data_IF_737224864337
#
_entry.id   IF_737224864337
#
_cell.length_a   1.000
_cell.length_b   1.000
_cell.length_c   1.000
_cell.angle_alpha   90.00
_cell.angle_beta   90.00
_cell.angle_gamma   90.00
#
_symmetry.space_group_name_H-M   'P 1'
#
loop_
_entity.id
_entity.type
_entity.pdbx_description
1 polymer ?
#
# COMPACT_ATOMS: atom_id res chain seq x y z
N UNK A 1 9.52 24.15 1.62
CA UNK A 1 8.81 22.41 1.19
C UNK A 1 9.73 21.52 2.41
N UNK A 2 8.99 20.59 2.88
CA UNK A 2 10.03 19.65 3.77
C UNK A 2 9.84 18.49 2.87
N UNK A 3 11.18 18.54 2.42
CA UNK A 3 11.65 16.74 1.91
C UNK A 3 11.31 15.94 3.02
N UNK A 4 11.45 14.85 2.76
CA UNK A 4 11.42 13.50 4.28
C UNK A 4 12.38 13.59 5.17
N UNK A 5 12.75 13.31 6.13
CA UNK A 5 13.15 13.55 7.59
C UNK A 5 14.39 12.08 7.22
N UNK A 6 14.12 11.18 6.86
CA UNK A 6 15.00 10.34 6.46
C UNK A 6 15.18 10.03 4.48
N UNK A 7 15.99 9.47 4.11
CA UNK A 7 16.22 9.33 2.52
C UNK A 7 15.49 7.92 2.44
N UNK A 8 15.17 7.61 1.14
CA UNK A 8 14.79 6.31 0.52
C UNK A 8 15.43 5.36 1.06
N UNK A 9 16.34 5.32 0.73
CA UNK A 9 17.63 3.89 1.18
C UNK A 9 17.07 3.75 2.41
N UNK A 10 17.38 4.93 3.52
CA UNK A 10 17.16 4.43 4.86
C UNK A 10 15.67 3.78 5.09
N UNK A 11 14.61 4.41 4.29
CA UNK A 11 13.43 3.85 4.85
C UNK A 11 13.20 2.49 4.25
N UNK A 12 14.01 2.09 2.92
CA UNK A 12 14.14 0.87 2.73
C UNK A 12 14.45 -0.39 3.66
N UNK A 13 15.77 0.15 3.97
CA UNK A 13 16.65 -0.55 4.96
C UNK A 13 16.23 -0.87 6.22
N UNK A 14 15.52 0.37 6.62
CA UNK A 14 14.64 -0.29 8.37
C UNK A 14 13.30 -1.27 7.98
N UNK A 15 12.70 -1.54 6.64
CA UNK A 15 11.69 -2.61 6.28
C UNK A 15 12.40 -3.72 6.15
N UNK A 16 13.75 -4.03 5.36
CA UNK A 16 13.90 -5.28 5.76
C UNK A 16 14.19 -6.38 5.39
N UNK A 17 13.00 -5.83 4.29
CA UNK A 17 13.13 -7.40 3.14
C UNK A 17 13.53 -6.65 2.06
N UNK A 18 14.57 -7.44 1.27
CA UNK A 18 15.21 -7.67 -0.07
C UNK A 18 15.50 -6.39 0.12
N UNK A 19 16.21 -5.26 1.00
CA UNK A 19 16.54 -4.26 0.77
C UNK A 19 17.35 -3.69 -0.39
N UNK A 20 18.33 -4.11 -0.63
CA UNK A 20 18.87 -3.75 -1.76
C UNK A 20 18.03 -3.96 -3.32
N UNK A 21 17.56 -5.37 -3.71
CA UNK A 21 16.77 -5.18 -4.98
C UNK A 21 15.69 -4.39 -4.61
N UNK A 22 15.06 -4.17 -3.85
CA UNK A 22 13.99 -3.07 -3.45
C UNK A 22 14.67 -2.07 -3.59
N UNK A 23 15.10 -1.18 -3.55
CA UNK A 23 16.36 -0.18 -3.57
C UNK A 23 16.54 0.11 -5.04
N UNK A 24 17.47 -0.93 -5.71
CA UNK A 24 17.33 -0.97 -6.96
C UNK A 24 16.27 -0.75 -7.75
N UNK A 25 15.69 -1.72 -7.66
CA UNK A 25 14.42 -1.47 -8.54
C UNK A 25 13.47 -0.04 -8.88
N UNK A 26 13.69 0.67 -7.13
CA UNK A 26 12.55 1.62 -7.17
C UNK A 26 13.30 2.90 -7.76
N UNK A 27 14.69 2.68 -7.27
CA UNK A 27 15.69 3.99 -8.03
C UNK A 27 15.51 3.42 -9.71
N UNK A 28 15.64 2.56 -10.21
CA UNK A 28 15.24 2.33 -11.86
C UNK A 28 14.12 2.72 -12.32
N UNK A 29 13.08 2.55 -11.48
CA UNK A 29 11.82 3.30 -12.21
C UNK A 29 11.18 4.61 -11.66
N UNK A 30 12.15 5.40 -10.51
CA UNK A 30 12.03 7.05 -10.22
C UNK A 30 12.90 7.49 -11.74
N UNK A 31 14.18 6.58 -12.41
CA UNK A 31 14.51 7.66 -13.71
C UNK A 31 15.01 8.80 -13.36
N UNK A 32 15.45 8.49 -12.09
CA UNK A 32 16.08 9.94 -12.18
C UNK A 32 15.85 11.02 -10.94
N UNK A 33 14.19 10.59 -11.14
CA UNK A 33 13.74 12.05 -10.07
C UNK A 33 13.94 11.70 -8.81
N UNK A 34 14.18 12.65 -8.14
CA UNK A 34 14.05 13.08 -6.50
C UNK A 34 12.87 12.58 -5.86
N UNK A 35 12.80 11.29 -4.55
CA UNK A 35 12.16 10.86 -4.08
C UNK A 35 11.80 12.02 -3.13
N UNK A 36 11.15 12.38 -2.87
CA UNK A 36 10.27 13.94 -1.81
C UNK A 36 10.28 13.20 -0.65
N UNK A 37 9.28 12.26 -0.84
CA UNK A 37 8.51 11.70 -0.07
C UNK A 37 8.36 10.13 -0.25
N UNK A 38 8.39 9.22 1.38
CA UNK A 38 8.15 7.77 0.75
C UNK A 38 7.12 7.23 1.63
N UNK A 39 6.89 5.93 1.46
CA UNK A 39 6.32 5.28 2.48
C UNK A 39 6.85 3.88 2.64
N UNK A 40 7.30 3.04 3.24
CA UNK A 40 7.43 1.91 3.13
C UNK A 40 6.93 1.13 4.24
N UNK A 41 5.85 0.23 3.38
CA UNK A 41 5.29 -0.83 4.93
C UNK A 41 5.81 -2.13 4.33
N UNK A 42 6.19 -3.20 4.98
CA UNK A 42 6.02 -4.17 5.38
C UNK A 42 5.19 -4.93 6.02
N UNK A 43 4.66 -5.47 5.54
CA UNK A 43 3.75 -6.75 6.09
C UNK A 43 3.47 -8.01 6.50
N UNK A 44 4.00 -8.92 6.97
CA UNK A 44 3.80 -10.39 7.81
C UNK A 44 2.24 -11.42 7.87
N UNK A 45 1.86 -11.66 6.75
CA UNK A 45 0.91 -12.72 7.15
C UNK A 45 1.09 -13.99 7.15
N UNK A 46 0.11 -14.75 8.51
CA UNK A 46 0.58 -16.18 8.43
C UNK A 46 -1.10 -16.69 7.68
N UNK A 47 -0.80 -17.85 7.12
CA UNK A 47 -1.80 -18.42 6.69
C UNK A 47 -1.07 -19.57 7.21
N UNK A 48 -2.19 -20.95 7.33
CA UNK A 48 -2.11 -22.35 7.96
C UNK A 48 -1.23 -23.51 7.55
N UNK A 49 -0.10 -22.84 6.56
CA UNK A 49 0.91 -23.44 6.08
C UNK A 49 2.41 -22.89 5.67
N UNK A 50 2.03 -21.22 5.52
CA UNK A 50 3.10 -20.50 5.33
C UNK A 50 2.62 -18.84 5.74
N UNK A 51 4.20 -18.34 5.52
CA UNK A 51 4.55 -17.21 6.29
C UNK A 51 4.53 -16.15 4.62
N UNK A 52 3.55 -15.57 4.29
CA UNK A 52 3.76 -14.50 3.20
C UNK A 52 4.12 -13.27 3.80
N UNK A 53 5.44 -12.76 3.40
CA UNK A 53 6.31 -11.54 3.76
C UNK A 53 5.82 -10.70 2.42
N UNK A 54 5.43 -9.45 2.09
CA UNK A 54 5.40 -8.24 1.33
C UNK A 54 5.89 -7.17 1.81
N UNK A 55 6.57 -6.33 0.90
CA UNK A 55 6.91 -4.60 1.14
C UNK A 55 6.03 -4.31 -0.38
N UNK A 56 5.44 -2.85 0.67
CA UNK A 56 4.91 -1.82 -0.51
C UNK A 56 5.45 -0.72 -0.48
N UNK A 57 6.16 -0.35 -1.51
CA UNK A 57 6.52 1.13 -1.37
C UNK A 57 6.39 2.38 -2.41
N UNK A 58 5.89 3.48 -1.39
CA UNK A 58 5.07 4.34 -2.30
C UNK A 58 5.94 5.67 -2.23
N UNK A 59 6.51 5.95 -3.60
CA UNK A 59 7.24 7.11 -3.81
C UNK A 59 6.85 8.02 -4.10
N UNK A 60 6.64 9.85 -3.48
CA UNK A 60 6.05 11.04 -4.68
C UNK A 60 7.40 11.40 -4.66
N UNK A 61 7.51 12.09 -6.19
CA UNK A 61 8.38 12.25 -6.90
C UNK A 61 8.29 13.37 -7.85
N UNK A 62 7.96 14.44 -7.63
CA UNK A 62 7.30 15.68 -8.41
C UNK A 62 6.10 15.39 -9.12
N UNK A 63 5.75 14.75 -10.00
CA UNK A 63 4.40 14.51 -10.79
C UNK A 63 3.87 13.26 -10.65
N UNK A 64 4.90 12.25 -10.35
CA UNK A 64 4.55 11.49 -10.29
C UNK A 64 4.14 10.36 -8.61
N UNK A 65 3.70 9.51 -8.63
CA UNK A 65 3.50 8.29 -7.71
C UNK A 65 4.58 7.35 -8.38
N UNK A 66 5.63 6.67 -7.89
CA UNK A 66 5.96 5.39 -7.94
C UNK A 66 5.31 4.80 -6.88
N UNK A 67 5.15 3.02 -6.88
CA UNK A 67 4.62 2.35 -6.56
C UNK A 67 5.35 1.25 -7.11
N UNK A 68 5.72 0.14 -5.30
CA UNK A 68 6.39 -1.06 -5.96
C UNK A 68 5.99 -1.79 -4.31
N UNK A 69 5.64 -2.92 -5.53
CA UNK A 69 5.10 -4.25 -4.73
C UNK A 69 6.23 -5.32 -4.61
N UNK A 70 6.79 -5.86 -3.54
CA UNK A 70 7.81 -7.14 -3.78
C UNK A 70 7.07 -8.40 -2.82
N UNK A 71 6.64 -9.64 -3.55
CA UNK A 71 6.27 -10.47 -2.33
C UNK A 71 7.34 -11.75 -2.75
N UNK A 72 7.52 -12.96 -2.30
CA UNK A 72 8.43 -14.15 -2.30
C UNK A 72 7.54 -14.98 -1.93
N UNK A 73 8.19 -16.08 -2.53
CA UNK A 73 6.78 -17.28 -2.56
C UNK A 73 8.35 -18.73 -3.04
N UNK A 74 8.06 -19.44 -2.27
CA UNK A 74 8.81 -20.89 -2.70
C UNK A 74 8.67 -21.18 -4.65
N UNK A 75 9.65 -21.76 -5.18
CA UNK A 75 9.88 -21.92 -6.51
C UNK A 75 9.03 -23.39 -6.57
N UNK A 76 7.36 -23.55 -7.70
CA UNK A 76 7.16 -24.21 -8.09
C UNK A 76 7.96 -25.42 -7.96
N UNK A 77 7.80 -26.71 -7.82
CA UNK A 77 8.80 -27.63 -8.38
C UNK A 77 8.61 -27.78 -9.56
N UNK A 78 9.27 -28.24 -10.37
CA UNK A 78 9.13 -28.88 -11.93
C UNK A 78 9.11 -29.81 -11.70
N UNK A 79 8.56 -30.97 -11.70
CA UNK A 79 8.14 -32.67 -11.58
C UNK A 79 9.91 -33.61 -12.42
N UNK A 80 10.75 -32.44 -12.80
CA UNK A 80 11.31 -33.07 -13.32
C UNK A 80 13.11 -32.58 -12.05
N UNK A 81 12.72 -31.05 -11.55
CA UNK A 81 13.81 -30.92 -10.69
C UNK A 81 13.75 -31.92 -8.95
N UNK A 82 14.99 -32.36 -8.86
CA UNK A 82 15.19 -33.16 -7.41
C UNK A 82 14.33 -32.74 -6.30
N UNK A 83 13.94 -33.48 -5.67
CA UNK A 83 13.41 -33.21 -4.21
C UNK A 83 14.06 -32.24 -3.25
N UNK A 84 14.19 -31.36 -3.03
CA UNK A 84 14.72 -30.52 -2.02
C UNK A 84 15.28 -28.97 -2.05
N UNK A 85 15.09 -28.78 -3.26
CA UNK A 85 15.81 -27.74 -3.48
C UNK A 85 14.37 -26.77 -2.64
N UNK A 86 14.38 -26.25 -1.99
CA UNK A 86 13.58 -25.16 -1.63
C UNK A 86 13.72 -23.84 -1.71
N UNK A 87 14.08 -23.56 -3.18
CA UNK A 87 14.13 -21.99 -3.68
C UNK A 87 13.19 -20.80 -3.72
N UNK A 88 13.81 -19.57 -3.26
CA UNK A 88 12.51 -18.67 -2.76
C UNK A 88 12.52 -18.02 -4.21
N UNK A 89 11.62 -17.35 -5.02
CA UNK A 89 11.74 -16.35 -5.60
C UNK A 89 10.92 -15.03 -5.21
N UNK A 90 11.53 -14.27 -5.23
CA UNK A 90 10.98 -12.65 -5.18
C UNK A 90 10.50 -12.09 -6.58
N UNK A 91 9.35 -11.70 -6.26
CA UNK A 91 8.45 -11.42 -7.53
C UNK A 91 8.13 -9.55 -7.06
N UNK A 92 8.87 -8.50 -7.80
CA UNK A 92 8.89 -7.19 -7.61
C UNK A 92 8.01 -6.71 -8.66
N UNK A 93 6.54 -5.98 -8.42
CA UNK A 93 6.20 -5.22 -9.81
C UNK A 93 6.56 -3.42 -9.19
N UNK A 94 6.64 -2.93 -10.29
CA UNK A 94 6.58 -1.09 -9.94
C UNK A 94 5.62 -0.59 -11.09
N UNK A 95 4.81 0.47 -10.58
CA UNK A 95 4.01 1.51 -11.50
C UNK A 95 3.78 2.41 -11.07
N UNK A 96 4.19 3.27 -11.94
CA UNK A 96 4.57 4.85 -12.30
C UNK A 96 3.08 5.32 -12.64
N UNK A 97 2.60 6.60 -11.43
CA UNK A 97 1.70 6.73 -11.43
C UNK A 97 1.28 8.46 -11.51
N UNK A 98 0.72 8.65 -12.84
CA UNK A 98 1.17 10.11 -12.89
C UNK A 98 -0.10 11.06 -11.38
N UNK A 99 0.37 12.06 -11.02
CA UNK A 99 -0.63 12.12 -9.60
C UNK A 99 -1.95 13.12 -9.92
N UNK A 100 -1.83 13.94 -11.70
CA UNK A 100 -3.27 13.59 -12.45
C UNK A 100 -4.02 12.61 -12.41
N UNK A 101 -3.66 11.64 -12.61
CA UNK A 101 -4.72 10.28 -12.60
C UNK A 101 -4.88 9.97 -10.87
N UNK A 102 -4.41 10.11 -9.62
CA UNK A 102 -4.75 9.92 -8.77
C UNK A 102 -6.20 10.01 -8.58
N UNK A 103 -7.45 9.26 -8.30
CA UNK A 103 -8.64 9.99 -8.45
C UNK A 103 -9.33 10.21 -7.19
N UNK A 104 -8.66 9.63 -5.83
CA UNK A 104 -9.12 9.61 -4.96
C UNK A 104 -8.09 9.08 -3.89
N UNK A 105 -8.06 9.96 -2.25
CA UNK A 105 -7.27 9.86 -1.42
C UNK A 105 -7.82 9.49 0.01
N UNK A 106 -8.22 8.87 0.76
CA UNK A 106 -8.85 8.80 2.12
C UNK A 106 -7.80 8.73 2.83
N UNK A 107 -7.53 9.09 4.40
CA UNK A 107 -6.68 9.03 4.87
C UNK A 107 -7.63 9.43 6.08
N UNK A 108 -7.24 8.40 7.10
CA UNK A 108 -8.45 7.66 8.47
C UNK A 108 -7.36 7.82 9.60
N UNK A 109 -7.27 8.52 10.65
CA UNK A 109 -6.03 8.74 11.76
C UNK A 109 -6.97 8.40 12.98
N UNK A 110 -6.45 7.42 13.68
CA UNK A 110 -6.42 7.26 15.25
C UNK A 110 -5.81 7.40 16.48
N UNK A 111 -6.55 8.23 17.21
CA UNK A 111 -5.74 8.95 18.33
C UNK A 111 -6.14 8.57 19.12
N UNK A 112 -5.39 8.27 20.70
CA UNK A 112 -5.23 7.64 21.25
C UNK A 112 -6.05 9.35 22.48
N UNK A 113 -7.17 8.79 23.86
CA UNK A 113 -7.52 9.37 24.54
C UNK A 113 -8.16 10.67 23.78
N UNK A 114 -9.15 10.86 23.22
CA UNK A 114 -9.66 11.96 22.03
C UNK A 114 -9.97 12.93 22.97
N UNK A 115 -10.94 12.44 24.19
CA UNK A 115 -11.13 13.62 25.14
C UNK A 115 -9.58 14.25 26.09
N UNK A 116 -8.70 14.14 25.30
CA UNK A 116 -7.37 15.21 25.85
C UNK A 116 -7.05 15.52 24.64
N UNK A 117 -7.59 15.67 23.42
CA UNK A 117 -6.65 16.03 22.33
C UNK A 117 -6.02 17.16 22.42
N UNK A 118 -4.49 16.90 21.64
CA UNK A 118 -3.66 17.38 21.42
C UNK A 118 -2.84 17.59 20.15
N UNK A 119 -2.97 18.87 19.36
CA UNK A 119 -1.95 19.04 17.80
C UNK A 119 -1.26 18.27 17.86
N UNK A 120 -0.21 18.65 18.95
CA UNK A 120 1.54 17.93 19.07
C UNK A 120 1.47 16.37 19.22
N UNK A 121 0.23 15.67 19.17
CA UNK A 121 0.62 14.69 20.03
C UNK A 121 0.35 13.56 18.93
N UNK A 122 1.71 12.40 19.23
CA UNK A 122 1.48 11.37 18.04
C UNK A 122 -0.13 10.65 17.53
N UNK A 123 -0.28 10.24 16.48
CA UNK A 123 -1.25 9.04 16.50
C UNK A 123 -0.89 7.89 16.69
N UNK A 124 -2.02 7.00 17.47
CA UNK A 124 -1.38 5.52 16.93
C UNK A 124 -1.71 4.52 15.74
N UNK A 125 -2.39 5.12 14.90
CA UNK A 125 -2.54 4.85 13.52
C UNK A 125 -2.82 5.74 12.61
N UNK A 126 -2.75 5.08 11.08
CA UNK A 126 -3.29 5.93 9.97
C UNK A 126 -3.10 4.74 9.13
N UNK A 127 -4.87 4.99 8.24
CA UNK A 127 -4.88 3.75 7.28
C UNK A 127 -4.94 4.71 6.05
N UNK A 128 -4.18 5.00 5.18
CA UNK A 128 -4.19 4.99 3.69
C UNK A 128 -4.98 4.18 2.93
N UNK A 129 -6.07 4.41 1.87
CA UNK A 129 -6.64 4.43 0.81
C UNK A 129 -6.08 5.23 -0.02
N UNK A 130 -5.71 4.93 -1.74
CA UNK A 130 -5.32 5.41 -2.65
C UNK A 130 -5.86 5.04 -3.99
N UNK A 131 -6.79 5.86 -4.49
CA UNK A 131 -6.97 5.27 -6.28
C UNK A 131 -6.84 6.10 -7.46
N UNK A 132 -6.03 4.94 -8.04
CA UNK A 132 -5.82 5.70 -9.57
C UNK A 132 -6.08 5.02 -10.60
N UNK A 133 -6.38 3.55 -10.87
CA UNK A 133 -6.37 2.15 -11.83
C UNK A 133 -7.88 2.41 -12.11
N UNK A 134 -8.71 2.98 -11.58
CA UNK A 134 -9.94 2.64 -12.03
C UNK A 134 -10.35 1.16 -11.98
N UNK A 135 -10.00 0.01 -11.71
CA UNK A 135 -9.90 -1.30 -11.54
C UNK A 135 -10.95 -1.45 -10.20
N UNK A 136 -11.50 -2.17 -10.30
CA UNK A 136 -12.60 -2.04 -8.86
C UNK A 136 -13.05 -4.16 -9.11
N UNK A 137 -13.15 -4.47 -8.02
CA UNK A 137 -13.87 -6.03 -8.09
C UNK A 137 -14.84 -5.33 -7.64
N UNK A 138 -16.07 -6.61 -8.19
CA UNK A 138 -17.50 -6.37 -7.99
C UNK A 138 -17.71 -7.64 -7.14
N UNK A 139 -18.15 -7.74 -6.08
CA UNK A 139 -18.75 -8.63 -5.53
C UNK A 139 -20.00 -8.77 -5.66
N UNK A 140 -20.34 -9.64 -5.95
CA UNK A 140 -22.30 -9.70 -6.64
C UNK A 140 -22.73 -10.88 -5.58
N UNK A 141 -23.68 -10.54 -5.13
CA UNK A 141 -25.08 -12.10 -4.18
C UNK A 141 -26.17 -11.94 -5.19
N UNK A 142 -26.76 -12.79 -4.73
CA UNK A 142 -28.35 -12.96 -4.79
C UNK A 142 -28.97 -12.38 -3.94
N UNK A 143 -30.07 -10.81 -4.90
CA UNK A 143 -30.86 -10.40 -4.25
C UNK A 143 -31.98 -10.94 -2.98
N UNK A 144 -32.38 -10.62 -1.98
CA UNK A 144 -32.58 -11.01 -0.95
C UNK A 144 -33.67 -9.97 -0.71
N UNK A 145 -35.16 -10.44 -1.40
CA UNK A 145 -36.82 -9.95 -1.02
C UNK A 145 -37.02 -9.73 0.53
N UNK A 146 -36.54 -10.05 1.42
CA UNK A 146 -37.04 -10.89 2.83
C UNK A 146 -38.45 -11.46 3.21
N UNK A 147 -38.81 -12.44 2.04
CA UNK A 147 -39.71 -12.78 1.83
C UNK A 147 -39.43 -14.43 1.27
N UNK A 148 -39.37 -15.59 2.65
CA UNK A 148 -39.14 -16.77 2.32
C UNK A 148 -39.75 -17.93 1.09
N UNK A 149 -41.37 -17.22 1.30
CA UNK A 149 -42.04 -17.77 0.28
C UNK A 149 -41.83 -17.48 -1.30
N UNK A 150 -41.05 -16.43 -1.36
CA UNK A 150 -40.85 -15.97 -2.59
C UNK A 150 -39.81 -16.87 -3.56
N UNK A 151 -40.36 -17.38 -5.10
CA UNK A 151 -39.89 -17.72 -6.13
C UNK A 151 -39.67 -17.21 -6.88
N UNK A 152 -39.80 -15.37 -6.85
CA UNK A 152 -39.32 -14.79 -8.00
C UNK A 152 -37.63 -14.77 -8.29
N UNK A 153 -37.00 -14.45 -9.29
CA UNK A 153 -35.56 -14.01 -9.41
C UNK A 153 -35.50 -12.58 -9.62
N UNK A 154 -34.45 -12.13 -8.58
CA UNK A 154 -35.04 -10.52 -8.09
C UNK A 154 -33.27 -10.11 -8.39
N UNK A 155 -32.90 -11.27 -9.58
CA UNK A 155 -31.17 -10.68 -10.14
C UNK A 155 -30.15 -10.49 -8.40
N UNK A 156 -29.18 -9.81 -9.27
CA UNK A 156 -27.73 -10.01 -8.10
C UNK A 156 -27.79 -8.55 -7.34
N UNK A 157 -27.81 -8.30 -6.39
CA UNK A 157 -26.92 -6.71 -5.55
C UNK A 157 -25.33 -7.07 -5.47
N UNK A 158 -24.98 -5.77 -5.76
CA UNK A 158 -23.31 -6.61 -5.46
C UNK A 158 -22.59 -4.54 -5.28
N UNK A 159 -21.87 -4.70 -4.29
CA UNK A 159 -20.55 -3.73 -4.22
C UNK A 159 -19.48 -3.52 -5.32
N UNK A 160 -19.28 -2.76 -5.09
CA UNK A 160 -17.49 -2.36 -6.44
C UNK A 160 -16.60 -1.72 -5.28
N UNK A 161 -15.99 -2.51 -5.17
CA UNK A 161 -14.55 -2.62 -4.24
C UNK A 161 -13.21 -2.05 -5.46
N UNK A 162 -13.12 -0.79 -5.22
CA UNK A 162 -11.76 -0.33 -6.31
C UNK A 162 -10.67 -0.87 -5.47
N UNK A 163 -9.85 -1.26 -6.51
CA UNK A 163 -8.43 -2.08 -5.98
C UNK A 163 -7.11 -1.44 -6.90
N UNK A 164 -6.99 -0.77 -5.56
CA UNK A 164 -5.75 0.16 -5.96
C UNK A 164 -4.92 0.00 -4.74
N UNK A 165 -4.10 1.08 -3.60
CA UNK A 165 -3.95 0.46 -2.56
C UNK A 165 -4.51 0.80 -1.27
N UNK A 166 -4.28 -0.15 -0.50
CA UNK A 166 -4.58 0.06 1.14
C UNK A 166 -3.67 -0.16 1.74
N UNK A 167 -3.17 0.95 2.61
CA UNK A 167 -2.39 0.51 3.79
C UNK A 167 -2.43 1.06 4.89
N UNK A 168 -1.86 0.20 6.12
CA UNK A 168 -2.67 0.75 7.70
C UNK A 168 -0.96 0.26 8.37
N UNK A 169 -0.64 1.45 8.93
CA UNK A 169 0.66 1.83 9.64
C UNK A 169 0.06 2.29 10.71
N UNK A 170 0.54 0.91 12.08
CA UNK A 170 0.13 1.71 13.18
C UNK A 170 1.72 1.80 14.07
N UNK A 171 1.38 2.81 15.02
CA UNK A 171 2.76 3.13 15.95
C UNK A 171 3.29 1.73 16.54
N UNK A 172 2.66 1.14 17.35
CA UNK A 172 2.82 -0.31 17.76
C UNK A 172 3.63 -1.15 17.00
N UNK A 173 3.44 -1.12 15.65
CA UNK A 173 4.06 -2.32 14.57
C UNK A 173 5.38 -1.54 14.10
N UNK A 174 4.90 -0.70 13.53
CA UNK A 174 6.11 0.15 12.54
C UNK A 174 6.78 1.48 13.41
N UNK A 175 6.24 1.69 14.48
CA UNK A 175 6.99 3.11 14.78
C UNK A 175 6.33 4.20 15.15
N UNK A 176 6.33 5.09 16.40
CA UNK A 176 6.28 6.21 15.52
C UNK A 176 6.25 7.46 14.56
N UNK A 177 7.59 7.31 14.19
CA UNK A 177 7.82 7.73 13.01
C UNK A 177 7.70 7.12 11.36
N UNK A 178 6.99 6.44 11.35
CA UNK A 178 6.40 5.41 10.42
C UNK A 178 4.96 6.21 10.37
N UNK A 179 3.75 6.57 11.28
CA UNK A 179 2.92 7.20 11.48
C UNK A 179 3.23 8.49 11.02
N UNK A 180 4.25 8.90 11.01
CA UNK A 180 4.67 10.77 11.18
C UNK A 180 4.79 10.80 9.69
N UNK A 181 5.82 9.72 8.65
CA UNK A 181 6.16 10.00 7.75
C UNK A 181 4.83 9.54 6.59
N UNK A 182 4.45 8.28 6.90
CA UNK A 182 2.74 8.44 6.56
C UNK A 182 1.82 9.64 6.08
N UNK A 183 1.89 9.99 7.52
CA UNK A 183 1.55 11.63 7.01
C UNK A 183 1.48 12.69 6.28
N UNK A 184 3.21 12.59 6.18
CA UNK A 184 3.76 13.85 5.70
C UNK A 184 3.66 13.30 4.56
N UNK A 185 3.73 12.05 3.72
CA UNK A 185 3.45 11.64 2.49
C UNK A 185 2.10 12.29 1.85
N UNK A 186 0.99 11.86 2.39
CA UNK A 186 -0.27 12.06 2.07
C UNK A 186 -0.78 13.69 2.35
N UNK A 187 0.16 14.31 3.09
CA UNK A 187 -0.13 15.89 2.65
C UNK A 187 0.60 16.33 1.76
N UNK A 188 1.52 16.08 1.39
CA UNK A 188 2.36 16.33 0.50
C UNK A 188 1.80 15.89 -0.95
N UNK A 189 1.44 14.34 -1.15
CA UNK A 189 0.36 14.43 -2.25
C UNK A 189 -1.02 14.81 -2.13
N UNK A 190 -1.41 15.45 -1.35
CA UNK A 190 -2.74 16.23 -1.71
C UNK A 190 -2.32 17.25 -1.90
N UNK A 191 -1.21 17.84 -1.99
CA UNK A 191 -1.32 19.45 -2.49
C UNK A 191 -0.68 19.48 -3.49
N UNK A 192 -0.12 18.08 -4.40
CA UNK A 192 -0.03 17.87 -5.24
C UNK A 192 -0.84 17.38 -6.71
N UNK A 193 -1.79 16.75 -5.95
CA UNK A 193 -3.14 16.44 -6.44
C UNK A 193 -3.72 17.67 -6.42
N UNK A 194 -3.59 18.73 -6.03
CA UNK A 194 -4.25 20.03 -6.24
C UNK A 194 -3.36 20.69 -7.51
N UNK A 195 -2.16 20.64 -7.40
CA UNK A 195 -0.90 21.18 -8.13
C UNK A 195 -1.20 20.60 -9.50
N UNK A 196 -1.51 19.35 -10.04
CA UNK A 196 -1.62 18.89 -10.94
C UNK A 196 -3.36 18.33 -11.61
N UNK A 197 -4.27 18.64 -11.26
CA UNK A 197 -5.57 19.22 -11.36
C UNK A 197 -5.93 18.91 -12.57
N UNK A 198 -5.08 18.88 -13.37
CA UNK A 198 -5.21 19.20 -14.72
C UNK A 198 -5.09 18.52 -15.88
#
# INVERSE_FOLDING_TARGET
MGISTITLKEAIDRGGFYPSLVHHTVTEALDGREAEHQIVHVDTHFDMEEVHRHITVLVLAGEVVVVAHLDDHPAEHDDAAAEGSGEVVARISTEVVPVSRIRSLILSEVHRHPEQFRADRALAEVSLNLNWTGGARFDSMPADCGNPECMADHGDTGTWVPEDITLRIAATAEGDSAVDEARSFVRALRRASVDHAR
#
